data_IF_910324286577
#
_entry.id   IF_910324286577
#
_cell.length_a   1.000
_cell.length_b   1.000
_cell.length_c   1.000
_cell.angle_alpha   90.00
_cell.angle_beta   90.00
_cell.angle_gamma   90.00
#
_symmetry.space_group_name_H-M   'P 1'
#
loop_
_entity.id
_entity.type
_entity.pdbx_description
1 polymer ?
#
# COMPACT_ATOMS: atom_id res chain seq x y z
N UNK A 1 23.73 -25.18 -1.32
CA UNK A 1 22.82 -24.86 -2.60
C UNK A 1 21.86 -24.24 -1.86
N UNK A 2 21.12 -22.92 -1.70
CA UNK A 2 19.99 -22.67 -0.67
C UNK A 2 18.82 -23.66 -0.66
N UNK A 3 17.94 -23.64 0.30
CA UNK A 3 16.64 -24.52 0.57
C UNK A 3 15.05 -23.96 0.32
N UNK A 4 14.08 -24.03 -0.37
CA UNK A 4 13.24 -23.51 -0.96
C UNK A 4 12.02 -24.58 -0.29
N UNK A 5 11.14 -24.12 0.75
CA UNK A 5 10.28 -24.59 1.63
C UNK A 5 8.52 -23.85 1.18
N UNK A 6 7.99 -24.57 2.13
CA UNK A 6 6.43 -23.36 2.07
C UNK A 6 6.01 -24.08 3.72
N UNK A 7 5.30 -23.08 4.18
CA UNK A 7 4.40 -23.30 5.33
C UNK A 7 3.08 -22.60 4.60
N UNK A 8 2.17 -24.43 4.49
CA UNK A 8 0.91 -24.25 4.26
C UNK A 8 -0.20 -23.14 4.73
N UNK A 9 -1.21 -23.03 3.93
CA UNK A 9 -2.16 -21.80 4.20
C UNK A 9 -2.82 -22.43 5.66
N UNK A 10 -2.99 -23.55 6.07
CA UNK A 10 -3.60 -24.26 7.10
C UNK A 10 -3.08 -24.21 8.16
N UNK A 11 -1.88 -23.53 8.18
CA UNK A 11 -0.74 -23.07 9.19
C UNK A 11 -0.62 -21.65 9.38
N UNK A 12 0.15 -21.27 10.96
CA UNK A 12 0.11 -19.75 11.12
C UNK A 12 1.30 -19.72 10.87
N UNK A 13 1.93 -18.77 9.57
CA UNK A 13 2.91 -18.66 9.01
C UNK A 13 4.28 -18.15 10.14
N UNK A 14 3.68 -16.92 10.52
CA UNK A 14 5.00 -16.40 11.62
C UNK A 14 5.53 -17.46 13.09
N UNK A 15 4.32 -17.84 13.83
CA UNK A 15 4.40 -18.30 14.60
C UNK A 15 5.11 -19.99 14.36
N UNK A 16 5.28 -20.91 13.18
CA UNK A 16 5.82 -21.82 12.20
C UNK A 16 7.41 -21.23 11.75
N UNK A 17 7.36 -19.73 11.30
CA UNK A 17 8.85 -19.59 11.25
C UNK A 17 9.48 -19.48 12.39
N UNK A 18 8.83 -18.94 13.66
CA UNK A 18 9.50 -18.53 14.76
C UNK A 18 9.42 -19.41 15.77
N UNK A 19 8.56 -20.77 15.97
CA UNK A 19 9.20 -21.83 16.64
C UNK A 19 10.05 -22.88 16.04
N UNK A 20 10.81 -22.96 15.16
CA UNK A 20 11.35 -23.70 14.18
C UNK A 20 12.48 -22.57 14.49
N UNK A 21 12.51 -21.82 14.36
CA UNK A 21 14.18 -20.59 14.83
C UNK A 21 14.36 -20.62 16.06
N UNK A 22 13.42 -21.17 17.24
CA UNK A 22 13.65 -21.11 18.53
C UNK A 22 14.32 -21.64 18.95
N UNK A 23 14.75 -23.02 17.93
CA UNK A 23 15.40 -24.39 18.57
C UNK A 23 16.37 -23.94 18.44
N UNK A 24 17.26 -22.78 17.70
CA UNK A 24 18.48 -22.89 17.58
C UNK A 24 18.92 -22.12 18.83
N UNK A 25 20.34 -22.51 18.86
CA UNK A 25 21.01 -21.62 19.94
C UNK A 25 20.68 -19.96 19.82
N UNK A 26 20.65 -19.64 21.15
CA UNK A 26 20.44 -18.27 20.73
C UNK A 26 21.76 -17.12 20.06
N UNK A 27 23.03 -17.72 19.89
CA UNK A 27 24.38 -17.36 19.66
C UNK A 27 23.93 -17.36 17.98
N UNK A 28 23.58 -18.59 17.66
CA UNK A 28 23.04 -18.90 16.16
C UNK A 28 22.35 -18.42 15.84
N UNK A 29 21.15 -18.21 16.37
CA UNK A 29 19.47 -17.34 16.09
C UNK A 29 19.50 -15.91 15.91
N UNK A 30 20.67 -14.76 16.37
CA UNK A 30 21.20 -13.61 16.37
C UNK A 30 22.03 -13.36 14.86
N UNK A 31 23.24 -14.46 14.85
CA UNK A 31 23.29 -14.31 13.32
C UNK A 31 22.24 -14.31 12.06
N UNK A 32 21.29 -14.92 12.27
CA UNK A 32 20.42 -14.73 11.21
C UNK A 32 20.00 -13.07 10.80
N UNK A 33 20.08 -13.21 9.43
CA UNK A 33 19.45 -12.39 8.52
C UNK A 33 17.75 -12.67 8.03
N UNK A 34 16.68 -12.24 8.55
CA UNK A 34 15.50 -12.61 8.04
C UNK A 34 14.64 -11.64 7.33
N UNK A 35 14.64 -11.28 6.44
CA UNK A 35 14.33 -10.79 4.88
C UNK A 35 12.64 -10.95 5.00
N UNK A 36 11.85 -9.79 5.44
CA UNK A 36 9.95 -10.16 5.24
C UNK A 36 9.61 -8.84 4.66
N UNK A 37 8.69 -9.54 3.72
CA UNK A 37 7.74 -8.44 3.09
C UNK A 37 7.60 -6.88 3.66
N UNK A 38 7.14 -6.51 4.50
CA UNK A 38 7.08 -5.29 5.12
C UNK A 38 7.63 -5.57 6.76
N UNK A 39 7.93 -3.78 7.19
CA UNK A 39 7.62 -3.40 8.35
C UNK A 39 6.73 -4.12 9.64
N UNK A 40 5.28 -4.32 8.96
CA UNK A 40 4.44 -4.78 10.04
C UNK A 40 4.38 -6.49 10.05
N UNK A 41 4.85 -6.76 8.90
CA UNK A 41 5.86 -8.34 9.14
C UNK A 41 6.93 -8.70 10.12
N UNK A 42 7.51 -7.82 10.50
CA UNK A 42 9.20 -7.77 11.30
C UNK A 42 8.66 -7.41 12.16
N UNK A 43 7.63 -6.67 13.03
CA UNK A 43 7.65 -5.94 14.19
C UNK A 43 6.45 -7.42 14.79
N UNK A 44 5.51 -7.93 13.89
CA UNK A 44 4.77 -8.91 14.09
C UNK A 44 5.12 -10.26 14.45
N UNK A 45 6.51 -10.64 13.36
CA UNK A 45 7.37 -11.86 13.77
C UNK A 45 7.89 -11.76 15.31
N UNK A 46 8.93 -10.14 15.77
CA UNK A 46 9.38 -9.57 16.84
C UNK A 46 8.50 -10.22 17.81
N UNK A 47 7.26 -10.07 17.59
CA UNK A 47 6.41 -10.04 18.97
C UNK A 47 6.10 -11.49 19.09
N UNK A 48 6.14 -12.22 17.81
CA UNK A 48 5.96 -13.93 18.07
C UNK A 48 7.26 -14.18 18.39
N UNK A 49 8.01 -13.95 18.74
CA UNK A 49 9.33 -14.68 18.99
C UNK A 49 9.20 -14.11 20.52
N UNK A 50 8.90 -13.05 20.96
CA UNK A 50 8.71 -12.95 22.70
C UNK A 50 7.40 -13.44 22.91
N UNK A 51 6.53 -13.78 22.27
CA UNK A 51 5.52 -14.55 22.98
C UNK A 51 5.71 -16.37 22.86
N UNK A 52 6.47 -16.64 22.27
CA UNK A 52 6.48 -18.15 21.93
C UNK A 52 8.13 -18.29 23.27
N UNK A 53 9.07 -17.50 23.27
CA UNK A 53 9.74 -17.80 23.66
C UNK A 53 9.52 -17.99 25.30
N UNK A 54 10.02 -18.85 26.21
CA UNK A 54 9.68 -19.05 27.72
C UNK A 54 11.48 -18.40 28.16
N UNK A 55 12.23 -17.90 27.51
CA UNK A 55 13.73 -17.55 28.08
C UNK A 55 13.56 -16.22 28.79
N UNK A 56 14.21 -15.53 30.07
CA UNK A 56 13.73 -14.24 30.26
C UNK A 56 14.48 -13.30 29.12
N UNK A 57 15.54 -13.49 28.44
CA UNK A 57 15.72 -12.77 27.75
C UNK A 57 15.75 -13.36 25.96
N UNK A 58 16.26 -12.86 25.00
CA UNK A 58 16.60 -13.38 23.69
C UNK A 58 16.98 -12.23 22.89
N UNK A 59 17.88 -13.23 22.67
CA UNK A 59 19.32 -11.79 21.23
C UNK A 59 18.15 -12.55 19.76
N UNK A 60 17.46 -11.45 19.63
CA UNK A 60 16.72 -11.56 18.14
C UNK A 60 17.75 -11.47 16.77
N UNK A 61 17.58 -11.85 15.83
CA UNK A 61 17.75 -12.54 14.33
C UNK A 61 17.41 -10.70 13.88
N UNK A 62 18.18 -10.47 12.89
CA UNK A 62 18.51 -8.80 12.25
C UNK A 62 16.92 -8.94 11.17
N UNK A 63 15.76 -8.57 11.66
CA UNK A 63 14.62 -8.55 10.80
C UNK A 63 15.14 -7.39 9.62
N UNK A 64 14.34 -7.39 8.45
CA UNK A 64 14.49 -6.64 7.65
C UNK A 64 13.32 -6.44 6.44
N UNK A 65 12.60 -5.16 6.35
CA UNK A 65 11.12 -5.77 5.28
C UNK A 65 12.21 -5.32 3.81
N UNK A 66 11.77 -6.07 2.84
CA UNK A 66 12.54 -5.75 1.15
C UNK A 66 11.65 -5.50 0.94
N UNK A 67 9.52 -5.61 1.06
CA UNK A 67 8.72 -5.01 0.00
C UNK A 67 8.32 -3.45 0.42
N UNK A 68 8.36 -2.88 1.46
CA UNK A 68 8.44 -1.57 1.58
C UNK A 68 9.74 -1.08 1.77
N UNK A 69 9.87 -0.33 0.25
CA UNK A 69 10.69 0.69 0.01
C UNK A 69 10.72 1.67 0.93
N UNK A 70 11.26 1.81 2.01
CA UNK A 70 11.80 3.16 2.99
C UNK A 70 12.57 2.89 2.47
N UNK A 71 13.85 3.91 2.20
CA UNK A 71 14.65 3.52 1.85
C UNK A 71 15.98 3.84 2.40
N UNK A 72 15.15 4.63 4.31
CA UNK A 72 15.77 4.54 4.93
C UNK A 72 16.30 3.46 6.16
N UNK A 73 15.33 2.51 5.20
CA UNK A 73 15.74 1.10 6.70
C UNK A 73 16.27 0.02 6.09
N UNK A 74 16.79 -0.05 4.69
CA UNK A 74 17.92 -1.22 4.60
C UNK A 74 19.26 -0.68 5.59
N UNK A 75 19.37 -2.03 5.88
CA UNK A 75 20.94 -2.18 7.09
C UNK A 75 22.08 -1.37 5.93
N UNK A 76 22.51 -0.54 6.72
CA UNK A 76 24.10 0.23 5.71
C UNK A 76 25.12 -0.64 5.48
N UNK A 77 25.15 -1.91 5.81
CA UNK A 77 26.43 -2.65 4.92
C UNK A 77 25.99 -3.40 3.64
N UNK A 78 24.56 -3.07 3.46
CA UNK A 78 23.91 -3.23 2.16
C UNK A 78 23.88 -2.00 1.42
N UNK A 79 24.03 -0.93 1.79
CA UNK A 79 23.50 0.23 1.44
C UNK A 79 25.05 1.36 1.12
N UNK A 80 26.25 0.90 1.72
CA UNK A 80 26.84 1.83 1.33
C UNK A 80 27.99 1.44 0.22
N UNK A 81 27.72 0.68 -0.46
CA UNK A 81 28.03 0.71 -2.34
C UNK A 81 27.28 1.16 -2.98
N UNK A 82 25.90 1.47 -3.17
CA UNK A 82 24.72 1.83 -3.33
C UNK A 82 24.76 3.42 -3.48
N UNK A 83 25.54 3.93 -2.59
CA UNK A 83 25.54 5.36 -2.99
C UNK A 83 26.00 6.01 -3.63
N UNK A 84 26.69 5.31 -4.95
CA UNK A 84 26.91 6.03 -6.04
C UNK A 84 25.64 6.31 -6.63
N UNK A 85 24.70 5.84 -6.71
CA UNK A 85 23.52 6.17 -7.62
C UNK A 85 22.80 7.67 -7.63
N UNK A 86 22.34 8.48 -8.09
CA UNK A 86 22.19 9.98 -8.15
C UNK A 86 20.60 9.58 -7.40
N UNK A 87 19.85 10.52 -6.18
CA UNK A 87 18.94 10.31 -5.44
C UNK A 87 17.20 9.98 -6.11
N UNK A 88 16.51 9.70 -5.35
CA UNK A 88 15.22 9.63 -6.05
C UNK A 88 14.63 10.70 -6.12
N UNK A 89 13.77 11.23 -7.17
CA UNK A 89 13.12 12.76 -7.18
C UNK A 89 12.27 12.69 -6.40
N UNK A 90 12.09 13.85 -5.74
CA UNK A 90 10.85 13.91 -4.68
C UNK A 90 9.74 14.25 -5.52
N UNK A 91 9.02 12.95 -4.81
CA UNK A 91 7.23 12.91 -5.36
C UNK A 91 6.63 13.54 -6.21
N UNK A 92 6.32 15.09 -5.15
CA UNK A 92 6.13 16.59 -6.07
C UNK A 92 6.28 17.02 -6.90
N UNK A 93 7.64 16.90 -7.02
CA UNK A 93 8.41 17.63 -7.91
C UNK A 93 8.42 17.23 -9.27
N UNK A 94 8.30 15.59 -9.14
CA UNK A 94 8.36 14.65 -10.43
C UNK A 94 6.65 14.88 -10.63
N UNK A 95 6.12 14.93 -9.85
CA UNK A 95 4.58 15.05 -10.46
C UNK A 95 4.43 16.72 -11.70
N UNK A 96 4.95 17.72 -10.34
CA UNK A 96 5.09 19.22 -11.29
C UNK A 96 5.62 19.14 -12.28
N UNK A 97 7.16 18.18 -12.80
CA UNK A 97 7.78 18.51 -13.43
C UNK A 97 6.69 17.49 -14.92
N UNK A 98 6.80 17.00 -14.81
CA UNK A 98 5.07 15.99 -15.45
C UNK A 98 4.29 16.84 -16.01
N UNK A 99 3.83 17.61 -15.09
CA UNK A 99 2.67 18.27 -15.80
C UNK A 99 3.11 18.90 -16.67
N UNK A 100 4.44 19.80 -16.24
CA UNK A 100 5.23 21.02 -17.18
C UNK A 100 4.68 20.64 -18.65
N UNK A 101 5.41 19.10 -19.12
CA UNK A 101 5.77 18.20 -19.95
C UNK A 101 4.47 17.88 -20.43
N UNK A 102 3.44 17.51 -20.24
CA UNK A 102 1.79 17.37 -20.37
C UNK A 102 0.91 18.96 -20.87
N UNK A 103 1.32 19.78 -20.30
CA UNK A 103 0.82 20.88 -20.91
C UNK A 103 2.03 21.27 -21.92
N UNK A 104 3.20 21.16 -22.21
CA UNK A 104 3.70 21.77 -23.13
C UNK A 104 3.68 20.98 -24.24
N UNK A 105 3.04 19.79 -24.42
CA UNK A 105 2.47 19.01 -25.65
C UNK A 105 0.93 19.53 -25.78
N UNK A 106 0.19 19.35 -24.60
CA UNK A 106 -1.31 19.98 -25.11
C UNK A 106 -1.69 20.57 -24.19
N UNK A 107 -2.76 21.92 -24.72
CA UNK A 107 -3.29 23.19 -24.12
C UNK A 107 -4.30 22.88 -22.70
N UNK A 108 -4.01 22.71 -21.83
CA UNK A 108 -4.76 22.16 -20.84
C UNK A 108 -4.76 22.55 -19.46
N UNK A 109 -6.09 23.23 -18.72
CA UNK A 109 -6.31 23.49 -17.27
C UNK A 109 -5.12 22.71 -16.62
N UNK A 110 -4.14 23.43 -15.15
CA UNK A 110 -3.41 22.74 -14.46
C UNK A 110 -4.02 21.64 -13.70
N UNK A 111 -5.10 21.72 -13.45
CA UNK A 111 -5.78 20.87 -12.75
C UNK A 111 -5.85 19.87 -13.64
N UNK A 112 -6.05 19.26 -14.76
CA UNK A 112 -5.94 18.46 -15.44
C UNK A 112 -4.71 18.00 -15.81
N UNK A 113 -3.63 18.66 -15.93
CA UNK A 113 -2.37 18.48 -16.08
C UNK A 113 -1.79 17.57 -15.36
N UNK A 114 -1.86 18.41 -13.52
CA UNK A 114 -1.41 17.60 -12.71
C UNK A 114 -2.39 15.90 -12.74
N UNK A 115 -3.74 15.74 -12.75
CA UNK A 115 -4.15 14.63 -12.83
C UNK A 115 -3.53 13.58 -13.93
N UNK A 116 -3.38 14.21 -14.62
CA UNK A 116 -2.62 13.12 -16.15
C UNK A 116 -1.04 12.73 -15.92
N UNK A 117 -0.22 13.80 -15.41
CA UNK A 117 1.09 13.46 -14.68
C UNK A 117 1.14 12.43 -13.77
N UNK A 118 -0.26 12.56 -12.67
CA UNK A 118 -0.04 11.62 -11.54
C UNK A 118 -0.30 10.05 -12.35
N UNK A 119 -1.02 9.70 -12.77
CA UNK A 119 -1.42 8.58 -13.63
C UNK A 119 -0.36 8.22 -14.73
N UNK A 120 0.70 8.99 -15.12
CA UNK A 120 1.95 8.47 -15.90
C UNK A 120 2.83 8.52 -14.71
N UNK A 121 3.13 8.99 -13.89
CA UNK A 121 3.75 8.67 -12.93
C UNK A 121 3.75 7.29 -12.39
N UNK A 122 2.41 7.14 -11.99
CA UNK A 122 2.13 5.36 -11.72
C UNK A 122 2.74 4.50 -12.80
N UNK A 123 2.04 4.83 -14.19
CA UNK A 123 2.30 4.34 -15.30
C UNK A 123 3.83 4.04 -15.44
N UNK A 124 4.63 5.16 -15.23
CA UNK A 124 6.44 5.24 -15.19
C UNK A 124 6.76 3.78 -14.35
N UNK A 125 6.09 4.13 -13.00
CA UNK A 125 6.51 3.21 -11.48
C UNK A 125 6.03 1.49 -12.36
N UNK A 126 4.94 1.44 -12.79
CA UNK A 126 4.77 0.34 -12.89
C UNK A 126 5.67 -0.50 -13.73
N UNK A 127 5.86 0.43 -15.31
CA UNK A 127 6.73 0.49 -16.06
C UNK A 127 8.42 -0.36 -15.55
N UNK A 128 8.50 0.42 -15.22
CA UNK A 128 9.95 0.25 -14.78
C UNK A 128 10.21 -0.61 -13.20
N UNK A 129 9.13 -1.13 -12.59
CA UNK A 129 8.90 -2.08 -11.82
C UNK A 129 8.71 -3.46 -12.42
N UNK A 130 8.25 -3.78 -13.30
CA UNK A 130 7.82 -4.69 -14.01
C UNK A 130 9.16 -4.83 -14.74
N UNK A 131 10.06 -3.79 -15.30
CA UNK A 131 11.18 -3.84 -16.59
C UNK A 131 10.56 -3.80 -17.79
N UNK A 132 9.38 -3.57 -18.28
CA UNK A 132 9.00 -3.60 -19.07
C UNK A 132 9.31 -2.44 -20.09
N UNK A 133 9.29 -2.81 -21.39
CA UNK A 133 9.65 -1.73 -22.84
C UNK A 133 8.59 -1.34 -22.68
N UNK A 134 8.39 0.49 -22.87
CA UNK A 134 7.70 1.06 -23.47
C UNK A 134 7.47 1.03 -25.37
N UNK A 135 8.60 0.62 -25.23
CA UNK A 135 8.88 0.72 -26.94
C UNK A 135 7.92 -0.35 -27.71
N UNK A 136 7.77 -1.43 -26.97
CA UNK A 136 7.17 -2.49 -27.31
C UNK A 136 5.58 -1.84 -27.65
N UNK A 137 5.09 -1.32 -27.06
CA UNK A 137 3.70 -1.12 -26.83
C UNK A 137 3.51 -0.53 -28.54
N UNK A 138 4.12 0.49 -29.31
CA UNK A 138 3.70 0.83 -30.33
C UNK A 138 3.54 -0.66 -31.67
N UNK A 139 3.92 -1.73 -30.94
CA UNK A 139 4.15 -2.70 -31.77
C UNK A 139 2.89 -3.59 -31.69
N UNK A 140 2.30 -3.38 -30.38
CA UNK A 140 0.94 -4.02 -30.00
C UNK A 140 -0.51 -3.63 -30.68
N UNK A 141 -0.17 -2.31 -31.26
CA UNK A 141 -1.51 -1.27 -31.72
C UNK A 141 -1.99 -2.38 -33.14
N UNK A 142 -3.43 -2.12 -32.88
CA UNK A 142 -3.93 -2.67 -34.56
C UNK A 142 -4.02 -1.94 -35.10
N UNK A 143 -3.26 -1.83 -36.85
CA UNK A 143 -3.48 -0.85 -37.71
C UNK A 143 -5.14 0.07 -37.69
N UNK A 144 -6.14 -0.62 -37.19
CA UNK A 144 -7.70 0.20 -37.85
C UNK A 144 -7.78 1.15 -36.46
N UNK A 145 -6.99 1.25 -34.87
CA UNK A 145 -7.06 2.46 -34.36
C UNK A 145 -6.20 3.32 -34.62
N UNK A 146 -5.59 4.11 -35.72
CA UNK A 146 -4.48 4.62 -36.13
C UNK A 146 -4.50 5.91 -35.66
N UNK A 147 -5.39 6.74 -35.69
CA UNK A 147 -5.51 8.28 -35.31
C UNK A 147 -5.72 8.23 -33.74
N UNK A 148 -6.82 7.76 -33.34
CA UNK A 148 -6.92 8.15 -31.57
C UNK A 148 -5.27 7.81 -30.63
N UNK A 149 -4.96 6.54 -31.33
CA UNK A 149 -3.28 6.12 -31.00
C UNK A 149 -2.49 6.69 -30.77
N UNK A 150 -2.27 6.86 -32.08
CA UNK A 150 -1.11 8.12 -32.57
C UNK A 150 -0.90 9.45 -31.50
N UNK A 151 -1.96 9.31 -31.25
CA UNK A 151 -1.84 11.08 -29.98
C UNK A 151 -1.26 10.17 -28.88
N UNK A 152 -2.15 8.85 -28.41
CA UNK A 152 -1.36 8.73 -26.82
C UNK A 152 0.15 8.16 -27.17
N UNK A 153 0.39 7.60 -28.35
CA UNK A 153 2.11 6.86 -28.74
C UNK A 153 3.02 8.47 -28.58
N UNK A 154 2.29 9.30 -29.31
CA UNK A 154 3.29 11.15 -29.22
C UNK A 154 2.91 11.23 -28.05
N UNK A 155 1.84 11.41 -27.28
CA UNK A 155 1.82 11.35 -25.12
C UNK A 155 2.78 10.63 -24.47
N UNK A 156 3.17 9.57 -24.79
CA UNK A 156 3.74 8.20 -24.13
C UNK A 156 5.07 8.66 -24.32
N UNK A 157 5.94 9.42 -25.60
CA UNK A 157 6.47 9.57 -25.71
C UNK A 157 7.74 10.61 -25.28
N UNK A 158 7.00 11.40 -23.96
CA UNK A 158 7.09 12.27 -23.56
C UNK A 158 8.21 11.26 -22.22
N UNK A 159 7.33 10.46 -22.26
CA UNK A 159 7.92 9.60 -21.15
C UNK A 159 9.07 8.27 -21.27
N UNK A 160 9.22 8.55 -22.61
CA UNK A 160 10.43 7.76 -23.61
C UNK A 160 11.59 8.62 -23.59
N UNK A 161 11.35 9.75 -24.17
CA UNK A 161 12.24 10.85 -24.54
C UNK A 161 12.65 11.93 -23.67
N UNK A 162 11.44 12.77 -23.18
CA UNK A 162 11.72 13.82 -22.71
C UNK A 162 11.81 13.65 -21.21
N UNK A 163 11.29 12.87 -20.84
CA UNK A 163 11.57 12.58 -19.16
C UNK A 163 12.86 12.23 -18.33
N UNK A 164 14.03 11.44 -19.37
CA UNK A 164 15.38 10.92 -19.02
C UNK A 164 16.45 12.27 -19.34
N UNK A 165 15.77 13.62 -20.25
CA UNK A 165 16.64 14.40 -20.02
C UNK A 165 16.02 15.51 -18.34
N UNK A 166 15.03 15.46 -18.58
CA UNK A 166 14.72 16.16 -17.13
C UNK A 166 15.32 15.26 -16.12
N UNK A 167 15.11 14.22 -15.59
CA UNK A 167 15.90 13.70 -14.53
C UNK A 167 16.87 13.56 -14.51
N UNK A 168 18.26 13.59 -15.57
CA UNK A 168 19.25 14.01 -15.79
C UNK A 168 19.86 15.63 -15.71
N UNK A 169 18.46 16.29 -15.81
CA UNK A 169 18.84 17.77 -15.43
C UNK A 169 18.93 17.97 -13.81
N UNK A 170 17.92 17.52 -13.14
CA UNK A 170 17.57 17.29 -12.24
C UNK A 170 18.61 16.81 -10.99
N UNK A 171 19.54 15.51 -11.90
CA UNK A 171 20.54 15.15 -10.85
C UNK A 171 19.60 13.76 -10.09
N UNK A 172 18.57 13.39 -10.64
CA UNK A 172 18.04 12.61 -9.96
C UNK A 172 17.36 11.28 -11.02
N UNK A 173 17.43 10.13 -10.06
CA UNK A 173 16.11 8.91 -10.74
C UNK A 173 14.64 8.70 -10.41
N UNK A 174 14.22 7.64 -11.33
CA UNK A 174 12.83 7.43 -11.03
C UNK A 174 12.98 6.66 -9.23
N UNK A 175 11.85 6.71 -8.44
CA UNK A 175 11.83 5.95 -7.38
C UNK A 175 11.90 4.37 -7.52
N UNK A 176 11.42 4.18 -8.83
CA UNK A 176 11.35 2.71 -9.31
C UNK A 176 12.39 2.27 -9.79
N UNK A 177 13.13 2.90 -10.08
CA UNK A 177 14.41 2.70 -10.79
C UNK A 177 15.22 2.89 -9.91
N UNK A 178 15.44 3.94 -8.72
CA UNK A 178 16.52 3.36 -7.63
C UNK A 178 16.37 2.46 -7.19
N UNK A 179 15.41 1.98 -6.70
CA UNK A 179 14.69 0.21 -5.83
C UNK A 179 15.42 -0.07 -6.79
N UNK A 180 14.81 -0.56 -7.76
CA UNK A 180 15.41 -1.54 -9.00
C UNK A 180 17.64 -1.77 -8.57
N UNK A 181 18.03 -0.15 -8.78
CA UNK A 181 19.15 -0.36 -9.03
C UNK A 181 20.03 -0.96 -7.41
N UNK A 182 18.98 -0.18 -6.38
CA UNK A 182 19.82 -0.73 -4.67
C UNK A 182 19.95 -2.30 -4.80
N UNK A 183 18.28 -2.93 -5.25
CA UNK A 183 18.15 -4.55 -4.69
C UNK A 183 19.24 -5.21 -5.77
N UNK A 184 19.97 -4.70 -7.06
CA UNK A 184 20.76 -5.13 -7.75
C UNK A 184 22.46 -4.81 -6.90
N UNK A 185 22.34 -3.95 -6.85
CA UNK A 185 23.56 -3.68 -6.03
C UNK A 185 23.66 -4.32 -4.58
N UNK A 186 22.44 -4.45 -3.95
CA UNK A 186 22.53 -5.88 -2.29
C UNK A 186 23.05 -7.19 -2.99
N UNK A 187 22.17 -7.86 -4.14
CA UNK A 187 22.25 -9.03 -4.88
C UNK A 187 24.02 -8.77 -4.99
N UNK A 188 24.45 -7.78 -5.71
CA UNK A 188 25.75 -8.10 -6.38
C UNK A 188 26.66 -8.18 -4.81
N UNK A 189 26.54 -7.63 -3.84
CA UNK A 189 27.20 -7.50 -2.38
C UNK A 189 26.98 -9.04 -1.54
N UNK A 190 25.85 -9.38 -2.05
CA UNK A 190 25.79 -11.11 -1.77
C UNK A 190 26.19 -11.88 -2.23
N UNK A 191 26.92 -11.88 -3.59
CA UNK A 191 27.43 -12.33 -4.65
C UNK A 191 29.37 -12.77 -4.03
N UNK A 192 29.31 -11.15 -4.10
CA UNK A 192 30.89 -10.90 -3.45
C UNK A 192 31.04 -11.16 -2.48
N UNK A 193 30.17 -10.96 -1.77
CA UNK A 193 30.92 -11.08 -0.31
C UNK A 193 29.94 -12.29 0.46
N UNK A 194 30.34 -13.41 0.94
CA UNK A 194 29.57 -14.01 1.95
C UNK A 194 29.31 -13.49 3.03
N UNK A 195 27.58 -13.57 3.67
CA UNK A 195 27.25 -13.21 4.72
C UNK A 195 27.39 -13.84 6.39
N UNK A 196 27.71 -13.11 7.16
CA UNK A 196 28.14 -13.80 7.99
C UNK A 196 27.68 -14.54 8.87
N UNK A 197 26.52 -14.82 8.52
CA UNK A 197 25.49 -16.09 8.94
C UNK A 197 24.09 -15.96 7.74
N UNK A 198 23.45 -17.18 8.77
CA UNK A 198 22.32 -17.62 7.81
C UNK A 198 21.06 -16.27 7.33
N UNK A 199 20.52 -16.42 6.26
CA UNK A 199 19.63 -15.66 5.33
C UNK A 199 18.71 -16.00 5.40
N UNK A 200 17.46 -16.12 5.41
CA UNK A 200 16.43 -16.33 5.75
C UNK A 200 15.51 -15.23 5.05
N UNK A 201 15.08 -15.31 3.54
CA UNK A 201 13.42 -14.88 3.22
C UNK A 201 12.26 -15.39 3.36
N UNK A 202 11.61 -14.61 4.11
CA UNK A 202 10.50 -15.60 4.23
C UNK A 202 8.62 -14.71 4.12
N UNK A 203 7.81 -15.23 3.94
CA UNK A 203 6.72 -14.70 3.04
C UNK A 203 6.34 -13.38 2.14
N UNK A 204 7.75 -13.85 1.54
CA UNK A 204 7.56 -12.74 0.16
C UNK A 204 7.32 -13.78 -1.12
N UNK A 205 6.58 -12.91 -2.36
CA UNK A 205 6.21 -13.70 -3.32
C UNK A 205 6.75 -13.45 -4.32
N UNK A 206 7.98 -12.66 -4.59
CA UNK A 206 8.43 -12.28 -5.49
C UNK A 206 7.97 -11.66 -6.78
N UNK A 207 6.42 -10.84 -6.78
CA UNK A 207 5.86 -10.15 -8.00
C UNK A 207 6.53 -9.77 -8.52
N UNK A 208 7.48 -8.47 -8.05
CA UNK A 208 8.58 -7.70 -8.19
C UNK A 208 9.66 -8.69 -8.68
N UNK A 209 9.89 -8.35 -10.16
CA UNK A 209 11.38 -8.83 -10.72
C UNK A 209 12.47 -8.88 -10.26
N UNK A 210 12.74 -7.57 -9.81
CA UNK A 210 13.95 -7.10 -8.80
C UNK A 210 13.84 -7.91 -7.64
N UNK A 211 12.75 -8.11 -7.01
CA UNK A 211 12.56 -8.83 -5.40
C UNK A 211 12.51 -10.42 -5.79
N UNK A 212 12.45 -11.00 -6.60
CA UNK A 212 12.67 -12.33 -7.12
C UNK A 212 14.11 -12.75 -7.80
N UNK A 213 14.81 -11.67 -8.19
CA UNK A 213 16.29 -11.87 -8.43
C UNK A 213 17.42 -11.53 -6.98
N UNK A 214 16.40 -11.00 -6.19
CA UNK A 214 17.06 -11.21 -5.30
C UNK A 214 16.46 -12.69 -4.08
N UNK A 215 15.52 -13.02 -4.25
CA UNK A 215 15.17 -14.39 -3.62
C UNK A 215 16.02 -15.35 -4.30
N UNK A 216 16.00 -15.59 -6.05
CA UNK A 216 17.78 -16.08 -6.61
C UNK A 216 18.32 -15.69 -6.15
N UNK A 217 19.20 -15.05 -5.75
CA UNK A 217 20.61 -14.50 -4.78
C UNK A 217 20.66 -15.53 -3.64
N UNK A 218 19.93 -15.11 -2.86
CA UNK A 218 19.36 -15.64 -1.64
C UNK A 218 19.56 -17.32 -1.36
N UNK A 219 18.87 -18.09 -2.80
CA UNK A 219 19.29 -19.55 -2.90
C UNK A 219 20.20 -19.93 -3.41
N UNK A 220 21.52 -19.17 -3.82
CA UNK A 220 22.22 -19.33 -4.46
C UNK A 220 23.79 -19.47 -3.12
N UNK A 221 23.29 -19.06 -1.98
CA UNK A 221 24.08 -19.03 -0.84
C UNK A 221 24.18 -20.77 -0.17
N UNK A 222 24.82 -21.48 0.57
CA UNK A 222 24.86 -22.39 1.08
C UNK A 222 24.21 -22.26 2.13
N UNK A 223 24.04 -21.03 2.92
CA UNK A 223 22.84 -21.19 3.88
C UNK A 223 22.05 -19.86 3.91
N UNK A 224 21.61 -20.47 2.15
CA UNK A 224 20.24 -19.49 2.37
C UNK A 224 19.23 -19.89 1.93
N UNK A 225 17.65 -19.40 2.98
CA UNK A 225 16.31 -19.93 2.62
C UNK A 225 15.34 -19.28 2.42
N UNK A 226 14.63 -19.63 1.32
CA UNK A 226 13.08 -19.02 1.31
C UNK A 226 12.01 -20.15 1.39
N UNK A 227 11.21 -19.31 2.26
CA UNK A 227 10.10 -19.52 2.79
C UNK A 227 8.87 -19.43 1.72
N UNK A 228 7.88 -19.63 1.20
CA UNK A 228 7.16 -19.33 0.84
C UNK A 228 6.08 -19.28 1.01
N UNK A 229 4.77 -18.43 0.99
CA UNK A 229 3.70 -18.24 1.78
C UNK A 229 2.53 -19.06 1.73
N UNK A 230 2.11 -19.90 2.19
CA UNK A 230 0.94 -20.53 1.78
C UNK A 230 0.60 -21.78 0.27
N UNK A 231 1.74 -21.71 -0.14
CA UNK A 231 1.65 -22.08 -1.51
C UNK A 231 1.93 -23.62 -0.86
N UNK A 232 1.30 -24.73 -2.22
CA UNK A 232 0.93 -25.88 -1.90
C UNK A 232 1.31 -26.96 -2.62
N UNK A 233 2.53 -27.49 -2.63
CA UNK A 233 3.64 -27.91 -3.22
C UNK A 233 2.98 -29.64 -3.56
N UNK A 234 1.97 -29.83 -3.22
CA UNK A 234 1.22 -30.73 -3.65
C UNK A 234 -0.19 -30.53 -5.47
N UNK A 235 0.00 -29.51 -5.30
CA UNK A 235 -0.71 -28.73 -6.53
C UNK A 235 -0.74 -30.05 -7.89
N UNK A 236 -1.55 -30.00 -8.49
CA UNK A 236 -1.59 -30.81 -9.75
C UNK A 236 -0.92 -30.09 -10.50
N UNK A 237 0.03 -30.97 -11.53
CA UNK A 237 0.86 -30.35 -12.42
C UNK A 237 0.14 -29.42 -13.79
N UNK A 238 -1.34 -30.48 -13.83
CA UNK A 238 -2.00 -30.11 -14.64
C UNK A 238 -2.70 -27.93 -14.57
N UNK A 239 -2.88 -28.03 -13.22
CA UNK A 239 -3.28 -26.95 -12.55
C UNK A 239 -2.36 -25.91 -12.40
N UNK A 240 -1.11 -26.39 -12.00
CA UNK A 240 0.46 -25.21 -12.15
C UNK A 240 0.02 -24.81 -13.31
N UNK A 241 0.14 -25.57 -14.10
CA UNK A 241 0.61 -25.23 -15.98
C UNK A 241 -0.37 -24.13 -16.39
N UNK A 242 -1.41 -24.40 -16.35
CA UNK A 242 -2.68 -23.49 -16.06
C UNK A 242 -2.81 -22.10 -15.60
N UNK A 243 -2.16 -21.82 -14.12
CA UNK A 243 -2.30 -20.68 -13.74
C UNK A 243 -2.73 -19.14 -14.24
N UNK A 244 -3.76 -18.58 -13.78
CA UNK A 244 -3.86 -17.49 -14.50
C UNK A 244 -3.61 -16.34 -13.78
N UNK A 245 -3.61 -14.76 -14.04
CA UNK A 245 -2.98 -13.81 -13.21
C UNK A 245 -4.36 -13.91 -12.25
N UNK A 246 -5.11 -14.37 -12.32
CA UNK A 246 -6.96 -13.65 -11.10
C UNK A 246 -6.08 -15.15 -9.97
N UNK A 247 -5.18 -16.27 -10.08
CA UNK A 247 -5.58 -17.20 -9.25
C UNK A 247 -4.39 -17.13 -8.54
N UNK A 248 -4.43 -17.36 -7.22
CA UNK A 248 -3.66 -16.89 -6.20
C UNK A 248 -2.46 -17.32 -6.10
N UNK A 249 -1.86 -18.77 -6.58
CA UNK A 249 -0.49 -18.97 -7.09
C UNK A 249 0.24 -18.55 -8.21
N UNK A 250 -0.34 -18.01 -9.49
CA UNK A 250 -0.15 -17.61 -9.97
C UNK A 250 1.26 -16.33 -9.81
N UNK A 251 1.34 -15.10 -8.65
CA UNK A 251 2.75 -14.86 -8.47
C UNK A 251 3.74 -15.85 -8.08
N UNK A 252 3.63 -16.91 -7.21
CA UNK A 252 4.56 -17.53 -6.78
C UNK A 252 4.84 -18.76 -8.10
N UNK A 253 4.08 -19.05 -8.97
CA UNK A 253 4.58 -19.52 -10.09
C UNK A 253 5.06 -18.93 -11.27
N UNK A 254 5.13 -18.09 -11.35
CA UNK A 254 6.03 -16.86 -12.24
C UNK A 254 7.59 -17.08 -11.26
N UNK A 255 7.06 -16.90 -10.25
CA UNK A 255 8.98 -16.78 -9.09
C UNK A 255 9.23 -18.13 -9.51
N UNK A 256 8.51 -19.26 -9.07
CA UNK A 256 9.34 -21.04 -9.07
C UNK A 256 9.60 -20.55 -10.86
N UNK A 257 9.06 -20.53 -11.74
CA UNK A 257 10.02 -20.69 -13.30
C UNK A 257 10.58 -19.90 -13.58
N UNK A 258 10.75 -18.64 -12.72
CA UNK A 258 11.97 -17.34 -12.47
C UNK A 258 13.32 -18.09 -12.36
N UNK A 259 12.73 -19.24 -10.64
CA UNK A 259 13.89 -19.30 -10.46
C UNK A 259 14.54 -20.93 -11.04
N UNK A 260 13.50 -21.61 -11.99
CA UNK A 260 14.10 -22.40 -12.53
C UNK A 260 13.78 -23.90 -11.79
N UNK A 261 12.89 -23.39 -10.99
CA UNK A 261 12.10 -24.71 -9.89
C UNK A 261 11.04 -25.27 -10.46
N UNK A 262 10.32 -26.37 -9.89
CA UNK A 262 8.86 -26.25 -9.98
C UNK A 262 8.25 -26.81 -8.35
N UNK A 263 7.11 -27.42 -8.86
CA UNK A 263 6.30 -27.52 -7.27
C UNK A 263 6.90 -28.70 -6.08
N UNK A 264 7.68 -29.60 -6.86
CA UNK A 264 7.73 -30.62 -6.21
C UNK A 264 9.63 -30.37 -5.74
N UNK A 265 10.23 -29.12 -6.02
CA UNK A 265 11.03 -28.70 -5.51
C UNK A 265 11.17 -27.83 -4.10
N UNK A 266 9.81 -27.45 -3.76
CA UNK A 266 9.34 -26.90 -2.78
C UNK A 266 8.83 -27.78 -1.41
N UNK A 267 10.13 -28.19 -0.25
CA UNK A 267 9.54 -28.80 0.77
C UNK A 267 8.83 -27.98 1.66
N UNK A 268 8.29 -28.90 2.23
CA UNK A 268 7.84 -28.21 3.55
C UNK A 268 8.35 -27.50 4.69
N UNK A 269 7.90 -26.89 5.02
CA UNK A 269 9.03 -25.92 6.86
C UNK A 269 8.84 -26.91 7.25
N UNK A 270 9.87 -27.29 8.59
CA UNK A 270 10.05 -28.27 9.27
C UNK A 270 9.41 -27.87 10.55
N UNK A 271 8.55 -28.69 11.05
CA UNK A 271 8.06 -28.75 12.37
C UNK A 271 7.24 -27.34 12.33
N UNK A 272 6.49 -27.22 11.76
CA UNK A 272 5.18 -26.26 11.31
C UNK A 272 4.31 -26.40 12.83
N UNK A 273 3.90 -25.04 12.97
CA UNK A 273 2.85 -24.91 14.16
C UNK A 273 1.67 -25.80 13.89
N UNK A 274 0.57 -25.98 14.44
CA UNK A 274 -0.43 -26.71 14.61
C UNK A 274 -1.36 -26.46 13.26
N UNK A 275 -1.51 -26.87 12.71
CA UNK A 275 -2.78 -27.02 11.54
C UNK A 275 -4.27 -25.58 12.54
N UNK A 276 -4.53 -24.62 11.94
CA UNK A 276 -6.16 -23.70 12.86
C UNK A 276 -6.97 -24.35 11.58
N UNK A 277 -6.76 -25.25 10.49
CA UNK A 277 -8.33 -25.54 10.08
C UNK A 277 -8.23 -26.96 9.41
N UNK A 278 -9.54 -27.69 9.09
CA UNK A 278 -9.28 -29.01 8.56
C UNK A 278 -8.30 -29.20 7.37
N UNK A 279 -7.96 -30.52 7.31
CA UNK A 279 -6.70 -31.02 5.91
C UNK A 279 -7.93 -31.04 4.75
N UNK A 280 -9.26 -31.17 5.00
CA UNK A 280 -10.50 -31.50 3.71
C UNK A 280 -10.60 -29.71 3.65
N UNK A 281 -10.64 -28.91 3.88
CA UNK A 281 -10.57 -27.58 4.03
C UNK A 281 -9.65 -27.00 2.94
N UNK A 282 -8.27 -27.74 2.96
CA UNK A 282 -7.27 -27.05 1.98
C UNK A 282 -7.89 -27.67 0.43
N UNK A 283 -8.03 -28.87 0.54
CA UNK A 283 -8.66 -29.23 -0.81
C UNK A 283 -9.64 -29.29 -1.45
N UNK A 284 -10.71 -28.82 -0.48
CA UNK A 284 -12.01 -27.71 -1.21
C UNK A 284 -11.29 -26.07 -1.55
N UNK A 285 -10.66 -25.59 -1.30
CA UNK A 285 -10.27 -24.25 -1.52
C UNK A 285 -9.42 -24.47 -2.83
N UNK A 286 -8.10 -25.65 -2.64
CA UNK A 286 -7.82 -25.72 -4.16
C UNK A 286 -8.52 -25.99 -5.41
N UNK A 287 -9.53 -26.50 -5.14
CA UNK A 287 -10.69 -26.86 -6.02
C UNK A 287 -11.59 -26.09 -6.61
N UNK A 288 -11.86 -25.02 -5.27
CA UNK A 288 -12.75 -23.87 -5.93
C UNK A 288 -12.01 -22.72 -6.37
N UNK A 289 -10.30 -22.76 -6.38
CA UNK A 289 -9.67 -22.04 -7.29
C UNK A 289 -9.38 -22.59 -8.80
N UNK A 290 -9.70 -24.12 -8.52
CA UNK A 290 -8.89 -24.63 -9.97
C UNK A 290 -9.37 -23.73 -11.44
N UNK A 291 -8.13 -23.67 -12.19
CA UNK A 291 -8.78 -22.66 -13.43
C UNK A 291 -9.67 -23.46 -14.17
N UNK A 292 -10.10 -22.43 -15.21
CA UNK A 292 -10.88 -23.03 -15.65
C UNK A 292 -10.80 -23.60 -16.94
N UNK A 293 -9.24 -24.19 -17.59
CA UNK A 293 -9.12 -25.07 -18.31
C UNK A 293 -9.12 -25.72 -18.07
N UNK A 294 -9.31 -26.29 -16.56
CA UNK A 294 -8.82 -28.00 -16.02
C UNK A 294 -10.60 -27.73 -15.26
N UNK A 295 -11.48 -27.47 -15.19
CA UNK A 295 -12.41 -27.24 -14.44
C UNK A 295 -13.37 -28.81 -14.74
N UNK A 296 -12.95 -29.40 -15.84
CA UNK A 296 -13.77 -30.55 -16.42
C UNK A 296 -13.29 -31.67 -14.77
N UNK A 297 -12.42 -31.64 -14.53
CA UNK A 297 -11.74 -32.12 -13.68
C UNK A 297 -13.27 -32.36 -12.12
N UNK A 298 -14.20 -31.44 -12.04
CA UNK A 298 -15.05 -31.07 -10.86
C UNK A 298 -16.18 -32.59 -11.37
N UNK A 299 -16.58 -33.03 -12.55
CA UNK A 299 -17.62 -34.34 -13.20
C UNK A 299 -17.18 -35.21 -12.44
N UNK A 300 -15.72 -35.48 -11.88
CA UNK A 300 -15.51 -36.57 -11.37
C UNK A 300 -15.21 -36.65 -9.86
N UNK A 301 -15.19 -35.22 -9.28
CA UNK A 301 -14.93 -35.23 -8.08
C UNK A 301 -15.66 -35.75 -7.12
N UNK A 302 -15.63 -36.44 -6.21
CA UNK A 302 -16.57 -36.76 -4.95
C UNK A 302 -16.72 -35.42 -4.16
N UNK A 303 -18.06 -35.20 -3.81
CA UNK A 303 -19.02 -33.87 -2.87
C UNK A 303 -17.74 -33.67 -1.94
N UNK A 304 -17.30 -32.54 -1.28
CA UNK A 304 -16.32 -31.95 -0.02
C UNK A 304 -17.12 -32.50 0.76
N UNK A 305 -16.45 -33.20 1.92
CA UNK A 305 -16.74 -33.46 3.56
C UNK A 305 -17.29 -32.29 4.30
N UNK A 306 -18.67 -32.53 5.14
CA UNK A 306 -19.11 -31.53 5.55
C UNK A 306 -17.99 -31.19 6.47
N UNK A 307 -16.94 -31.44 7.13
CA UNK A 307 -15.93 -30.65 7.84
C UNK A 307 -15.26 -29.78 7.01
N UNK A 308 -15.48 -29.50 5.93
CA UNK A 308 -14.30 -28.63 5.09
C UNK A 308 -15.11 -27.63 5.60
N UNK A 309 -16.72 -27.50 5.69
CA UNK A 309 -17.25 -26.06 5.31
C UNK A 309 -17.64 -25.85 7.34
N UNK A 310 -16.88 -26.68 7.86
CA UNK A 310 -16.99 -26.40 9.31
C UNK A 310 -16.68 -24.85 9.75
N UNK A 311 -17.37 -23.88 9.98
CA UNK A 311 -17.49 -22.28 10.71
C UNK A 311 -17.34 -21.69 9.81
N UNK A 312 -17.42 -21.62 8.08
CA UNK A 312 -18.02 -20.81 7.11
C UNK A 312 -19.00 -20.45 7.42
N UNK A 313 -19.45 -19.27 6.97
CA UNK A 313 -20.44 -18.64 6.91
C UNK A 313 -20.67 -17.80 6.20
N UNK A 314 -21.72 -17.62 4.88
CA UNK A 314 -22.20 -16.61 3.99
C UNK A 314 -23.29 -15.65 4.45
N UNK A 315 -23.02 -14.86 4.69
CA UNK A 315 -24.22 -13.30 5.13
C UNK A 315 -24.86 -12.67 4.32
N UNK A 316 -25.77 -12.56 3.70
CA UNK A 316 -26.54 -11.67 2.30
C UNK A 316 -26.63 -10.49 3.46
N UNK A 317 -26.74 -9.58 2.88
CA UNK A 317 -26.94 -7.84 3.36
C UNK A 317 -27.91 -7.45 2.33
N UNK A 318 -28.80 -6.47 2.69
CA UNK A 318 -29.66 -5.82 1.76
C UNK A 318 -29.21 -4.85 1.35
N UNK A 319 -28.17 -4.16 1.99
CA UNK A 319 -27.85 -2.39 1.97
C UNK A 319 -26.21 -2.79 2.92
N UNK A 320 -25.37 -1.50 2.33
CA UNK A 320 -23.84 -1.62 3.01
C UNK A 320 -23.99 -1.27 4.09
N UNK A 321 -24.69 -0.60 4.96
CA UNK A 321 -24.83 -0.13 6.16
C UNK A 321 -25.02 -1.36 7.24
N UNK A 322 -26.03 -2.38 6.71
CA UNK A 322 -26.19 -3.59 7.62
C UNK A 322 -24.92 -4.59 7.22
N UNK A 323 -24.01 -4.68 6.35
CA UNK A 323 -23.40 -5.43 6.18
C UNK A 323 -22.18 -4.98 6.70
N UNK A 324 -21.84 -3.43 6.90
CA UNK A 324 -20.85 -3.18 7.88
C UNK A 324 -21.36 -3.38 9.29
N UNK A 325 -22.61 -3.22 9.47
CA UNK A 325 -23.14 -3.44 10.99
C UNK A 325 -22.58 -4.90 11.52
N UNK A 326 -23.00 -5.59 10.54
CA UNK A 326 -22.82 -7.31 10.95
C UNK A 326 -21.34 -7.83 10.73
N UNK A 327 -20.51 -7.82 10.20
CA UNK A 327 -19.26 -7.57 10.48
C UNK A 327 -18.60 -6.77 11.58
N UNK A 328 -19.54 -5.41 11.98
CA UNK A 328 -18.60 -5.23 13.31
C UNK A 328 -19.19 -5.72 14.39
N UNK A 329 -20.16 -6.44 14.28
CA UNK A 329 -20.93 -7.47 15.22
C UNK A 329 -19.82 -8.62 15.75
N UNK A 330 -19.87 -9.19 14.54
CA UNK A 330 -19.06 -10.18 14.36
C UNK A 330 -17.28 -9.87 15.12
N UNK A 331 -16.92 -8.90 14.72
CA UNK A 331 -15.31 -8.91 15.06
C UNK A 331 -15.38 -8.51 16.72
N UNK A 332 -16.80 -8.03 17.13
CA UNK A 332 -16.75 -7.16 18.38
C UNK A 332 -16.72 -8.62 19.63
N UNK A 333 -17.54 -9.70 18.90
CA UNK A 333 -17.88 -10.87 19.58
C UNK A 333 -16.61 -11.88 19.46
N UNK A 334 -15.63 -11.61 18.68
CA UNK A 334 -14.51 -12.61 18.39
C UNK A 334 -13.64 -11.57 19.72
N UNK A 335 -13.79 -10.34 20.48
CA UNK A 335 -12.89 -9.42 21.16
C UNK A 335 -13.78 -9.94 22.70
N UNK A 336 -14.49 -10.81 22.50
CA UNK A 336 -14.88 -11.03 23.88
C UNK A 336 -14.73 -12.38 24.89
N UNK A 337 -13.93 -12.87 23.81
CA UNK A 337 -13.01 -14.31 23.72
C UNK A 337 -11.83 -13.64 24.20
N UNK A 338 -11.09 -13.77 25.60
CA UNK A 338 -9.22 -13.44 25.38
C UNK A 338 -8.60 -14.52 24.93
N UNK A 339 -8.04 -14.04 24.09
CA UNK A 339 -6.71 -13.88 23.43
C UNK A 339 -7.02 -14.64 21.88
N UNK A 340 -8.43 -14.36 21.60
CA UNK A 340 -9.04 -14.43 20.12
C UNK A 340 -9.14 -13.42 19.15
N UNK A 341 -8.46 -13.20 18.02
CA UNK A 341 -8.41 -12.22 16.72
C UNK A 341 -8.99 -12.34 15.93
N UNK A 342 -9.61 -11.16 15.13
CA UNK A 342 -10.36 -11.08 13.98
C UNK A 342 -10.17 -9.83 13.18
N UNK A 343 -9.89 -10.25 12.13
CA UNK A 343 -10.10 -9.06 10.72
C UNK A 343 -10.57 -9.27 9.66
N UNK A 344 -11.41 -8.20 9.47
CA UNK A 344 -11.98 -7.48 8.39
C UNK A 344 -10.94 -7.63 6.58
N UNK A 345 -10.58 -8.62 5.78
CA UNK A 345 -10.32 -8.50 4.71
C UNK A 345 -11.03 -7.61 3.45
N UNK A 346 -10.77 -6.48 2.99
CA UNK A 346 -11.60 -6.10 1.78
C UNK A 346 -10.73 -5.38 1.06
N UNK A 347 -10.86 -5.01 -0.17
CA UNK A 347 -10.64 -4.16 -1.19
C UNK A 347 -11.27 -2.97 -1.11
N UNK A 348 -12.89 -2.28 -0.87
CA UNK A 348 -13.35 -1.75 -0.45
C UNK A 348 -12.84 -1.11 0.52
N UNK A 349 -12.77 0.27 0.30
CA UNK A 349 -12.44 1.31 1.20
C UNK A 349 -13.38 1.77 2.04
N UNK A 350 -14.77 1.85 1.64
CA UNK A 350 -15.94 2.71 1.86
C UNK A 350 -16.27 1.45 2.84
N UNK A 351 -16.48 0.28 2.63
CA UNK A 351 -16.75 -1.04 4.04
C UNK A 351 -15.96 -0.38 4.76
N UNK A 352 -14.46 -0.62 4.31
CA UNK A 352 -13.50 -0.75 6.33
C UNK A 352 -14.01 0.48 7.33
N UNK A 353 -14.30 1.73 6.24
CA UNK A 353 -14.11 2.97 7.42
C UNK A 353 -15.71 2.73 7.58
N UNK A 354 -16.54 2.23 7.02
CA UNK A 354 -18.12 1.60 7.55
C UNK A 354 -18.14 0.84 9.12
N UNK A 355 -17.19 -0.13 8.86
CA UNK A 355 -17.02 -0.80 9.74
C UNK A 355 -15.83 0.01 10.74
N UNK A 356 -15.10 0.25 10.76
CA UNK A 356 -14.57 1.08 11.61
C UNK A 356 -15.43 2.50 12.74
N UNK A 357 -16.30 3.24 11.79
CA UNK A 357 -16.88 3.69 12.15
C UNK A 357 -18.29 2.94 13.31
N UNK A 358 -18.52 1.82 13.07
CA UNK A 358 -19.52 1.14 13.71
C UNK A 358 -19.07 0.55 14.68
N UNK A 359 -17.18 0.01 14.96
CA UNK A 359 -16.67 -0.62 16.03
C UNK A 359 -16.53 0.81 17.17
N UNK A 360 -16.31 2.20 16.42
CA UNK A 360 -16.17 2.85 17.02
C UNK A 360 -16.88 3.28 18.13
N UNK A 361 -18.24 3.18 17.74
CA UNK A 361 -19.84 2.89 18.52
C UNK A 361 -19.92 2.22 19.80
N UNK A 362 -18.60 0.62 19.56
CA UNK A 362 -18.77 -0.15 21.11
C UNK A 362 -17.38 -0.08 21.63
N UNK A 363 -16.99 1.19 21.70
CA UNK A 363 -15.58 1.93 22.36
C UNK A 363 -14.21 1.08 21.27
N UNK A 364 -14.49 0.20 19.99
CA UNK A 364 -13.28 -0.49 19.78
C UNK A 364 -12.34 0.29 19.01
N UNK A 365 -11.04 0.10 19.04
CA UNK A 365 -9.95 1.07 18.19
C UNK A 365 -10.05 -0.15 17.34
N UNK A 366 -9.53 0.51 16.23
CA UNK A 366 -9.55 -0.81 14.65
C UNK A 366 -7.75 -0.33 14.22
N UNK A 367 -6.88 -1.17 13.89
CA UNK A 367 -5.63 -1.11 13.75
C UNK A 367 -6.25 -1.37 11.57
N UNK A 368 -6.00 -0.36 10.90
CA UNK A 368 -6.16 -0.22 9.33
C UNK A 368 -5.38 -0.05 8.90
N UNK A 369 -4.93 -1.03 7.84
CA UNK A 369 -3.35 -1.17 7.39
C UNK A 369 -3.27 0.07 6.41
N UNK A 370 -4.06 0.34 5.79
CA UNK A 370 -4.60 1.46 4.69
C UNK A 370 -4.34 2.53 5.30
N UNK A 371 -4.59 3.01 6.85
CA UNK A 371 -4.57 4.33 7.47
C UNK A 371 -5.92 4.92 7.01
N UNK A 372 -5.85 6.22 7.16
CA UNK A 372 -6.44 7.13 6.65
C UNK A 372 -5.81 8.49 5.91
N UNK A 373 -6.04 8.87 4.65
CA UNK A 373 -5.50 9.90 4.54
C UNK A 373 -5.42 11.32 4.58
N UNK A 374 -4.37 12.08 4.70
CA UNK A 374 -4.16 13.64 5.39
C UNK A 374 -5.13 14.92 5.37
N UNK A 375 -5.36 14.23 4.04
CA UNK A 375 -6.75 15.41 3.60
C UNK A 375 -8.05 14.92 4.32
N UNK A 376 -7.84 13.69 4.99
CA UNK A 376 -9.47 13.30 5.31
C UNK A 376 -9.43 13.47 6.85
N UNK A 377 -8.12 13.34 7.61
CA UNK A 377 -8.11 13.93 8.93
C UNK A 377 -8.51 15.54 8.54
N UNK A 378 -8.96 15.88 10.88
CA UNK A 378 -9.29 17.06 11.06
C UNK A 378 -8.40 18.75 10.64
N UNK A 379 -6.90 18.29 11.20
CA UNK A 379 -6.05 18.76 10.59
C UNK A 379 -5.59 19.01 9.06
N UNK A 380 -5.50 18.03 8.46
CA UNK A 380 -5.32 18.13 6.88
C UNK A 380 -6.30 18.93 5.70
N UNK A 381 -7.81 18.50 6.28
CA UNK A 381 -9.28 18.81 5.99
C UNK A 381 -9.05 20.38 6.36
N UNK A 382 -8.54 21.42 7.03
CA UNK A 382 -8.62 22.61 7.75
C UNK A 382 -7.47 23.18 6.95
N UNK A 383 -6.18 22.73 6.61
CA UNK A 383 -5.26 22.69 5.62
C UNK A 383 -5.63 23.57 4.52
N UNK A 384 -6.29 22.07 3.66
CA UNK A 384 -6.44 22.68 2.42
C UNK A 384 -8.26 23.36 2.42
N UNK A 385 -9.23 23.28 3.32
CA UNK A 385 -9.78 24.15 3.31
C UNK A 385 -9.04 25.95 3.38
N UNK A 386 -8.12 25.80 4.33
CA UNK A 386 -7.69 27.07 4.57
C UNK A 386 -6.83 27.79 3.16
N UNK A 387 -6.24 26.85 2.69
CA UNK A 387 -5.62 26.98 1.10
C UNK A 387 -6.69 27.19 -0.16
N UNK A 388 -7.66 26.76 -0.38
CA UNK A 388 -8.85 26.96 -0.95
C UNK A 388 -9.52 28.25 -1.40
N UNK A 389 -9.32 28.72 0.67
CA UNK A 389 -10.04 30.18 0.96
C UNK A 389 -8.62 31.06 0.67
N UNK A 390 -7.95 30.74 0.63
CA UNK A 390 -6.80 31.89 0.56
C UNK A 390 -5.96 32.15 -0.80
N UNK A 391 -5.86 30.92 -1.50
CA UNK A 391 -5.08 30.68 -3.49
C UNK A 391 -6.34 30.83 -4.05
N UNK A 392 -7.58 30.46 -4.03
CA UNK A 392 -9.01 30.51 -4.41
C UNK A 392 -9.45 32.13 -4.68
N UNK A 393 -10.16 32.36 -5.84
CA UNK A 393 -10.88 33.64 -5.76
C UNK A 393 -12.12 34.12 -4.79
N UNK A 394 -11.62 34.17 -3.40
CA UNK A 394 -12.20 34.39 -2.27
C UNK A 394 -13.66 33.93 -1.92
N UNK A 395 -13.83 33.20 -3.21
CA UNK A 395 -15.82 32.18 -2.34
C UNK A 395 -16.00 32.06 -1.14
N UNK A 396 -16.96 32.45 -1.26
CA UNK A 396 -17.59 32.11 -0.06
C UNK A 396 -18.16 30.73 0.67
N UNK A 397 -18.21 29.77 -0.62
CA UNK A 397 -18.13 28.44 0.05
C UNK A 397 -16.90 27.91 0.63
N UNK A 398 -15.76 28.01 -0.60
CA UNK A 398 -14.43 27.59 0.70
C UNK A 398 -13.89 28.62 1.79
N UNK A 399 -14.64 29.75 1.61
CA UNK A 399 -13.99 30.44 3.00
C UNK A 399 -15.06 30.29 4.17
N UNK A 400 -16.38 30.10 4.38
CA UNK A 400 -17.08 30.04 5.54
C UNK A 400 -16.61 28.06 5.64
N UNK A 401 -16.39 27.16 4.78
CA UNK A 401 -16.03 25.93 5.25
C UNK A 401 -14.52 25.57 6.17
N UNK A 402 -13.63 26.95 5.82
CA UNK A 402 -12.81 27.09 6.81
C UNK A 402 -12.65 27.73 7.78
N UNK A 403 -13.85 28.80 7.97
CA UNK A 403 -14.09 29.41 9.40
C UNK A 403 -15.03 28.92 10.16
N UNK A 404 -15.76 27.79 9.79
CA UNK A 404 -16.21 26.70 10.12
C UNK A 404 -16.11 25.43 10.71
N UNK A 405 -14.85 25.04 10.19
CA UNK A 405 -14.12 24.06 10.69
C UNK A 405 -14.22 23.85 12.24
N UNK A 406 -13.95 22.62 12.87
CA UNK A 406 -14.05 22.65 14.24
C UNK A 406 -12.67 22.65 14.77
N UNK A 407 -11.87 22.83 14.23
CA UNK A 407 -10.36 23.10 14.35
C UNK A 407 -10.40 24.59 14.10
N UNK A 408 -10.99 25.44 13.41
CA UNK A 408 -10.76 26.68 13.47
C UNK A 408 -10.78 28.00 14.41
N UNK A 409 -10.09 28.39 14.90
CA UNK A 409 -10.18 28.88 16.28
C UNK A 409 -9.96 30.84 15.86
N UNK A 410 -9.38 30.96 15.20
CA UNK A 410 -8.69 32.44 14.47
C UNK A 410 -8.07 33.36 15.69
N UNK A 411 -7.98 32.84 17.00
CA UNK A 411 -7.29 33.37 18.12
C UNK A 411 -8.56 33.78 19.24
N UNK A 412 -10.24 33.10 19.00
CA UNK A 412 -10.51 33.33 19.94
C UNK A 412 -11.04 32.32 20.85
N UNK A 413 -12.24 32.39 21.72
CA UNK A 413 -12.47 31.49 22.37
C UNK A 413 -13.61 30.65 21.86
N UNK A 414 -13.69 29.22 22.71
CA UNK A 414 -14.64 28.52 21.50
C UNK A 414 -15.56 29.04 20.95
N UNK A 415 -16.23 28.44 20.20
CA UNK A 415 -17.21 29.43 19.58
C UNK A 415 -17.29 30.45 18.97
N UNK A 416 -16.21 31.65 19.59
CA UNK A 416 -16.06 33.17 19.15
C UNK A 416 -16.39 33.14 17.49
N UNK A 417 -15.51 32.35 16.71
CA UNK A 417 -15.16 32.37 15.61
C UNK A 417 -16.21 31.76 14.27
N UNK A 418 -17.48 30.68 14.87
CA UNK A 418 -18.33 30.40 14.53
C UNK A 418 -19.50 31.63 14.80
N UNK A 419 -19.49 32.53 15.86
CA UNK A 419 -20.60 33.38 15.86
C UNK A 419 -20.11 34.68 14.83
N UNK A 420 -18.43 34.86 14.85
CA UNK A 420 -18.32 35.91 13.76
C UNK A 420 -18.68 35.92 12.04
N UNK A 421 -18.39 33.94 11.45
CA UNK A 421 -18.54 33.81 10.34
C UNK A 421 -19.96 33.38 10.34
N UNK A 422 -21.40 32.89 11.45
CA UNK A 422 -22.09 33.44 11.14
C UNK A 422 -22.91 35.08 10.75
N UNK A 423 -22.17 35.69 11.40
CA UNK A 423 -22.36 36.93 10.88
C UNK A 423 -21.85 37.16 9.63
N UNK A 424 -20.52 36.95 9.19
CA UNK A 424 -19.87 37.48 7.66
C UNK A 424 -20.84 36.74 6.99
N UNK A 425 -21.47 34.87 7.08
CA UNK A 425 -22.50 34.38 6.02
C UNK A 425 -23.78 35.38 6.09
N UNK A 426 -24.68 35.85 6.75
CA UNK A 426 -25.80 36.56 6.81
C UNK A 426 -25.75 38.23 6.26
N UNK A 427 -24.58 38.31 6.16
CA UNK A 427 -24.75 39.82 6.09
C UNK A 427 -23.52 40.38 4.38
N UNK A 428 -22.83 39.80 4.23
CA UNK A 428 -21.73 39.47 2.98
C UNK A 428 -22.42 38.60 2.10
N UNK A 429 -22.05 37.15 2.45
CA UNK A 429 -21.76 35.80 1.48
C UNK A 429 -22.91 35.84 1.65
N UNK A 430 -24.26 35.81 1.79
CA UNK A 430 -25.16 35.32 1.29
C UNK A 430 -25.92 36.69 0.16
N UNK A 431 -26.15 35.82 -0.92
CA UNK A 431 -26.92 37.05 -2.03
C UNK A 431 -25.66 36.85 -3.58
N UNK A 432 -26.37 38.08 -4.02
CA UNK A 432 -25.20 38.09 -5.28
C UNK A 432 -23.78 38.72 -4.86
N UNK A 433 -23.20 37.93 -5.43
CA UNK A 433 -21.54 38.34 -5.29
C UNK A 433 -21.16 39.46 -5.65
N UNK A 434 -20.26 40.34 -5.10
CA UNK A 434 -20.43 41.67 -4.81
C UNK A 434 -19.02 41.83 -6.00
N UNK A 435 -17.69 41.35 -5.42
CA UNK A 435 -16.18 41.17 -5.85
C UNK A 435 -15.53 39.73 -5.41
N UNK A 436 -14.08 39.99 -5.87
CA UNK A 436 -13.64 38.90 -5.41
C UNK A 436 -12.38 39.09 -4.52
N UNK A 437 -11.94 38.54 -3.79
CA UNK A 437 -11.01 38.32 -2.48
C UNK A 437 -11.44 39.05 -1.57
N UNK A 438 -10.59 39.28 -0.30
CA UNK A 438 -10.96 39.91 0.57
C UNK A 438 -11.45 41.36 1.18
N UNK A 439 -10.73 42.07 -0.34
CA UNK A 439 -10.71 43.57 -0.06
C UNK A 439 -12.52 43.79 -0.60
N UNK A 440 -12.97 42.62 -1.31
CA UNK A 440 -14.49 42.84 -1.77
C UNK A 440 -15.37 42.45 -0.33
N UNK A 441 -15.12 41.62 0.36
CA UNK A 441 -15.47 41.26 1.53
C UNK A 441 -15.64 42.68 2.30
N UNK A 442 -14.23 43.01 2.38
CA UNK A 442 -14.12 44.71 3.64
C UNK A 442 -14.68 45.79 3.15
N UNK A 443 -15.11 45.98 1.62
CA UNK A 443 -16.11 46.95 0.87
C UNK A 443 -17.38 46.33 1.51
N UNK A 444 -18.12 45.30 1.26
CA UNK A 444 -19.13 45.12 1.96
C UNK A 444 -19.44 44.95 3.18
N UNK A 445 -18.58 44.58 3.97
CA UNK A 445 -19.03 44.93 5.54
C UNK A 445 -18.93 45.87 5.77
N UNK A 446 -17.64 47.48 5.15
CA UNK A 446 -17.99 48.94 5.68
C UNK A 446 -19.57 49.60 5.09
N UNK A 447 -20.70 48.41 3.78
CA UNK A 447 -21.68 49.33 3.76
C UNK A 447 -22.62 48.93 5.18
N UNK A 448 -22.51 47.83 5.86
CA UNK A 448 -23.04 47.74 7.45
C UNK A 448 -22.93 48.88 8.65
N UNK A 449 -24.12 48.93 9.40
CA UNK A 449 -24.05 49.72 10.86
C UNK A 449 -22.82 49.54 11.35
N UNK A 450 -22.01 50.57 11.79
CA UNK A 450 -20.61 50.03 12.60
C UNK A 450 -20.16 49.52 13.78
N UNK A 451 -21.75 48.94 14.45
CA UNK A 451 -22.17 48.43 15.98
C UNK A 451 -22.18 47.13 15.48
N UNK A 452 -22.56 47.07 14.09
CA UNK A 452 -22.89 45.45 13.48
C UNK A 452 -20.92 44.63 13.05
N UNK A 453 -20.45 45.56 12.07
CA UNK A 453 -19.26 45.81 11.27
C UNK A 453 -17.89 45.09 12.02
N UNK A 454 -18.00 45.71 13.54
CA UNK A 454 -16.79 46.26 14.11
C UNK A 454 -16.50 45.29 14.83
N UNK A 455 -16.99 44.45 15.25
CA UNK A 455 -16.54 42.57 15.68
C UNK A 455 -16.18 41.88 14.74
N UNK A 456 -16.34 42.30 13.54
CA UNK A 456 -15.87 41.43 12.32
C UNK A 456 -14.52 42.40 12.11
N UNK A 457 -14.49 43.53 12.11
CA UNK A 457 -13.71 44.49 11.58
C UNK A 457 -12.28 44.05 12.27
N UNK A 458 -12.57 44.38 13.49
CA UNK A 458 -11.71 44.28 14.53
C UNK A 458 -11.31 42.57 14.61
N UNK A 459 -12.02 41.57 14.36
CA UNK A 459 -10.83 40.37 14.18
C UNK A 459 -9.97 40.47 12.65
N UNK A 460 -10.93 40.82 11.87
CA UNK A 460 -9.66 40.94 9.99
C UNK A 460 -8.81 41.56 10.38
N UNK A 461 -8.89 42.60 11.10
CA UNK A 461 -7.30 43.75 11.41
C UNK A 461 -6.51 42.80 12.20
N UNK A 462 -6.92 41.95 13.74
CA UNK A 462 -6.13 41.04 14.61
C UNK A 462 -5.50 40.03 13.53
N UNK A 463 -5.82 39.56 12.19
CA UNK A 463 -5.49 38.69 11.74
C UNK A 463 -4.76 38.92 10.43
N UNK A 464 -4.54 39.97 10.22
CA UNK A 464 -3.81 41.04 8.65
C UNK A 464 -2.46 41.63 9.54
N UNK A 465 -2.31 41.77 11.32
CA UNK A 465 -1.51 42.05 11.98
C UNK A 465 -0.57 40.42 12.31
#
# INVERSE_FOLDING_TARGET
MGKLFTIPAERPFLPSLAGHLLRLPPEALADHLILLPSRRACLELRDTFLRLTTAPALLLPRLQPVGEVDLADLPLPLLAEAAASPPPIDPLRRRLLLARLVKAKAAMPDEQAIRLATSLAELLDLVQTERADLGGLRDLLPEDLAEHWQDVVVFLGILDRLWPEVLAAEGAVDPAEWRNARLAAAIDTLRCRAPAGPIVAAGITGTVPAVADLLAAVLDLDQGVVVLPGFDPEIEPVTFANLGPTHPFFALGRLLDQLGRGPADVALWPDPAPARSPAPRRTLLAEIMRPAATAEAWQEMAPPADVAFAGLAIAECETPGQEALLVALQLREALDSPGRTAALVTPDRQLARRVATELGRFGVAVDDSAGVPLDQTPPGSLFLLTAHALLGDGGPVPLLSALKHPLARGGLAPGGLRRLARRLERWVLRGPRRGRGLAALEAALLERPAADRQPVVDWLDGFAA
#
